data_IF_148935258052
#
_entry.id   IF_148935258052
#
_cell.length_a   1.000
_cell.length_b   1.000
_cell.length_c   1.000
_cell.angle_alpha   90.00
_cell.angle_beta   90.00
_cell.angle_gamma   90.00
#
_symmetry.space_group_name_H-M   'P 1'
#
loop_
_entity.id
_entity.type
_entity.pdbx_description
1 polymer ?
#
# COMPACT_ATOMS: atom_id res chain seq x y z
N UNK A 1 13.05 5.93 5.52
CA UNK A 1 13.24 5.89 4.25
C UNK A 1 12.30 4.91 3.97
N UNK A 2 10.91 5.54 3.19
CA UNK A 2 10.15 5.06 2.13
C UNK A 2 10.92 4.48 0.67
N UNK A 3 10.95 2.68 0.97
CA UNK A 3 11.80 3.08 -0.39
C UNK A 3 10.44 1.97 -1.08
N UNK A 4 9.80 2.86 -2.50
CA UNK A 4 8.93 2.53 -3.42
C UNK A 4 10.04 2.26 -4.43
N UNK A 5 10.18 1.03 -4.84
CA UNK A 5 10.97 0.43 -6.11
C UNK A 5 9.91 0.12 -7.11
N UNK A 6 10.06 0.91 -8.23
CA UNK A 6 9.24 0.69 -9.57
C UNK A 6 9.82 -0.21 -10.20
N UNK A 7 10.75 -0.90 -10.16
CA UNK A 7 11.81 -1.97 -10.68
C UNK A 7 11.22 -3.24 -11.23
N UNK A 8 10.56 -3.71 -12.48
CA UNK A 8 9.94 -5.04 -12.64
C UNK A 8 10.90 -6.38 -12.34
N UNK A 9 12.39 -5.63 -12.05
CA UNK A 9 13.22 -7.10 -11.96
C UNK A 9 13.71 -7.30 -10.24
N UNK A 10 12.51 -6.55 -9.48
CA UNK A 10 12.12 -6.59 -8.16
C UNK A 10 11.82 -7.54 -7.28
N UNK A 11 10.27 -8.09 -7.96
CA UNK A 11 9.40 -8.27 -7.46
C UNK A 11 9.51 -9.15 -6.05
N UNK A 12 10.56 -10.50 -6.12
CA UNK A 12 11.70 -10.93 -4.45
C UNK A 12 11.73 -9.56 -3.44
N UNK A 13 12.03 -8.72 -3.89
CA UNK A 13 12.51 -7.41 -2.82
C UNK A 13 10.97 -6.45 -2.62
N UNK A 14 10.44 -6.48 -3.57
CA UNK A 14 8.86 -5.68 -3.15
C UNK A 14 7.79 -6.91 -2.35
N UNK A 15 7.74 -7.98 -2.27
CA UNK A 15 7.02 -8.90 -1.79
C UNK A 15 8.04 -8.89 -0.18
N UNK A 16 9.27 -8.89 -0.19
CA UNK A 16 10.09 -9.02 1.06
C UNK A 16 9.34 -7.51 1.67
N UNK A 17 10.13 -6.56 1.41
CA UNK A 17 9.33 -5.06 1.82
C UNK A 17 8.11 -4.80 1.94
N UNK A 18 7.25 -5.36 1.14
CA UNK A 18 5.87 -4.40 1.22
C UNK A 18 4.92 -5.66 2.35
N UNK A 19 5.37 -7.27 2.24
CA UNK A 19 4.47 -8.15 2.40
C UNK A 19 5.17 -8.71 3.68
N UNK A 20 6.25 -9.20 3.83
CA UNK A 20 7.00 -9.97 4.94
C UNK A 20 7.54 -8.67 6.05
N UNK A 21 7.71 -7.17 5.26
CA UNK A 21 7.66 -6.90 6.93
C UNK A 21 6.71 -6.00 7.49
N UNK A 22 6.04 -5.73 6.39
CA UNK A 22 4.63 -5.46 7.25
C UNK A 22 3.96 -6.35 7.86
N UNK A 23 4.01 -7.86 7.63
CA UNK A 23 3.51 -8.95 8.71
C UNK A 23 4.42 -8.92 10.15
N UNK A 24 5.62 -8.46 9.96
CA UNK A 24 6.86 -8.46 10.82
C UNK A 24 6.75 -7.06 11.77
N UNK A 25 6.00 -5.74 11.27
CA UNK A 25 5.14 -4.93 12.02
C UNK A 25 3.92 -5.20 12.47
N UNK A 26 3.20 -5.62 11.99
CA UNK A 26 1.56 -6.54 12.61
C UNK A 26 1.88 -7.41 13.85
N UNK A 27 3.12 -8.52 13.82
CA UNK A 27 3.29 -8.79 14.90
C UNK A 27 4.15 -8.54 15.78
N UNK A 28 4.68 -7.62 15.60
CA UNK A 28 5.40 -6.60 16.40
C UNK A 28 4.42 -5.24 17.19
N UNK A 29 3.66 -5.27 16.65
CA UNK A 29 2.42 -4.23 17.35
C UNK A 29 1.79 -4.69 18.62
N UNK A 30 1.22 -6.24 18.15
CA UNK A 30 0.74 -7.32 18.81
C UNK A 30 1.33 -7.49 20.26
N UNK A 31 2.42 -7.94 19.66
CA UNK A 31 3.53 -8.57 20.67
C UNK A 31 3.80 -7.20 22.05
N UNK A 32 3.65 -5.70 21.46
CA UNK A 32 4.12 -4.88 22.82
C UNK A 32 2.75 -4.24 22.59
N UNK A 33 1.77 -4.66 22.07
CA UNK A 33 0.45 -4.02 22.84
C UNK A 33 0.38 -2.60 22.25
N UNK A 34 1.15 -2.31 21.42
CA UNK A 34 1.00 -1.56 20.46
C UNK A 34 -0.71 -0.82 20.43
N UNK A 35 -1.49 0.30 20.64
CA UNK A 35 -3.15 0.42 20.41
C UNK A 35 -3.80 0.73 19.18
N UNK A 36 -2.61 1.10 17.85
CA UNK A 36 -2.88 1.94 16.70
C UNK A 36 -1.95 1.54 15.85
N UNK A 37 -2.08 1.51 14.48
CA UNK A 37 -1.22 0.98 13.33
C UNK A 37 -2.03 1.81 12.17
N UNK A 38 -1.58 2.71 11.60
CA UNK A 38 -1.95 3.54 9.94
C UNK A 38 -1.30 3.34 9.23
N UNK A 39 -1.76 2.14 8.22
CA UNK A 39 -0.75 1.70 6.95
C UNK A 39 -0.79 2.52 5.72
N UNK A 40 -0.20 3.30 5.28
CA UNK A 40 -0.31 3.69 3.97
C UNK A 40 -0.57 3.30 2.90
N UNK A 41 -1.60 2.33 2.39
CA UNK A 41 -1.51 1.86 1.29
C UNK A 41 -1.07 2.73 -0.14
N UNK A 42 -2.20 2.26 -1.35
CA UNK A 42 -2.15 3.25 -2.22
C UNK A 42 -3.43 3.16 -3.10
N UNK A 43 -3.65 4.01 -4.17
CA UNK A 43 -4.72 3.75 -4.79
C UNK A 43 -4.51 2.88 -5.54
N UNK A 44 -3.46 2.16 -5.86
CA UNK A 44 -3.41 1.19 -7.18
C UNK A 44 -3.80 -0.18 -6.84
N UNK A 45 -4.16 -0.40 -5.33
CA UNK A 45 -4.71 -1.86 -4.73
C UNK A 45 -5.88 -1.72 -5.57
N UNK A 46 -6.69 -0.89 -6.01
CA UNK A 46 -8.35 -0.93 -6.27
C UNK A 46 -7.79 -0.70 -8.21
N UNK A 47 -7.07 -0.38 -8.63
CA UNK A 47 -6.73 0.30 -9.81
C UNK A 47 -6.70 -1.01 -11.01
N UNK A 48 -7.58 -1.23 -11.69
CA UNK A 48 -7.81 -2.42 -12.40
C UNK A 48 -7.70 -1.93 -14.06
N UNK A 49 -6.69 -0.47 -14.11
CA UNK A 49 -6.75 -0.06 -16.02
C UNK A 49 -7.80 1.08 -16.31
N UNK A 50 -9.09 0.61 -15.71
CA UNK A 50 -9.90 1.49 -15.91
C UNK A 50 -10.08 3.20 -15.16
N UNK A 51 -10.49 4.08 -15.44
CA UNK A 51 -10.41 5.25 -14.76
C UNK A 51 -11.60 4.94 -13.47
N UNK A 52 -11.45 5.34 -12.28
CA UNK A 52 -11.88 4.99 -11.42
C UNK A 52 -13.02 6.65 -10.87
N UNK A 53 -14.60 6.84 -11.17
CA UNK A 53 -15.08 7.49 -11.28
C UNK A 53 -15.78 7.36 -9.65
N UNK A 54 -16.07 8.46 -8.85
CA UNK A 54 -16.63 8.82 -7.69
C UNK A 54 -16.94 7.35 -6.96
N UNK A 55 -15.37 6.79 -6.45
CA UNK A 55 -15.06 5.28 -6.26
C UNK A 55 -14.57 5.64 -4.37
N UNK A 56 -15.02 5.10 -4.04
CA UNK A 56 -14.88 4.88 -2.43
C UNK A 56 -14.01 3.58 -1.75
N UNK A 57 -14.20 3.79 -0.19
CA UNK A 57 -13.59 2.25 0.15
C UNK A 57 -14.30 0.91 -0.20
N UNK A 58 -15.18 0.57 -0.63
CA UNK A 58 -16.11 -0.52 -0.93
C UNK A 58 -15.26 -1.05 -2.40
N UNK A 59 -14.37 -0.37 -3.30
CA UNK A 59 -14.25 -0.76 -4.36
C UNK A 59 -13.04 -2.02 -4.23
N UNK A 60 -13.82 -3.05 -5.15
CA UNK A 60 -13.33 -4.68 -4.85
C UNK A 60 -11.92 -4.03 -5.07
N UNK A 61 -10.71 -5.15 -4.58
CA UNK A 61 -9.41 -5.79 -5.08
C UNK A 61 -9.69 -6.28 -6.81
N UNK A 62 -8.49 -5.84 -7.66
CA UNK A 62 -8.93 -6.51 -9.18
C UNK A 62 -8.35 -7.61 -8.73
N UNK A 63 -9.26 -8.43 -10.08
CA UNK A 63 -8.88 -9.80 -10.31
C UNK A 63 -7.16 -9.90 -11.15
N UNK A 64 -6.91 -9.09 -11.54
CA UNK A 64 -5.72 -8.76 -12.28
C UNK A 64 -5.29 -7.46 -12.16
N UNK A 65 -4.08 -7.77 -11.76
CA UNK A 65 -2.73 -6.34 -11.42
C UNK A 65 -2.07 -6.01 -12.65
N UNK A 66 -2.26 -4.40 -12.80
CA UNK A 66 -1.26 -3.99 -13.82
C UNK A 66 0.39 -4.23 -13.63
N UNK A 67 0.80 -4.18 -12.30
CA UNK A 67 1.77 -4.29 -11.88
C UNK A 67 1.73 -5.40 -10.85
N UNK A 68 3.57 -5.86 -10.26
CA UNK A 68 3.43 -6.56 -9.00
C UNK A 68 3.20 -5.57 -7.57
N UNK A 69 4.10 -4.21 -7.80
CA UNK A 69 3.71 -3.42 -6.50
C UNK A 69 2.36 -3.33 -6.53
N UNK A 70 1.45 -2.83 -7.34
CA UNK A 70 -0.04 -3.08 -6.50
C UNK A 70 -0.33 -4.40 -6.14
N UNK A 71 -0.14 -5.55 -6.85
CA UNK A 71 -0.35 -7.05 -5.94
C UNK A 71 0.39 -6.44 -4.81
N UNK A 72 1.60 -6.49 -4.05
CA UNK A 72 2.38 -6.91 -2.94
C UNK A 72 1.36 -5.63 -2.29
N UNK A 73 0.89 -4.91 -2.50
CA UNK A 73 0.40 -3.78 -1.99
C UNK A 73 -0.98 -3.86 -1.28
N UNK A 74 -1.77 -4.71 -2.05
CA UNK A 74 -3.03 -5.31 -2.04
C UNK A 74 -2.59 -6.08 -1.27
N UNK A 75 -1.74 -7.20 -0.94
CA UNK A 75 -1.28 -8.23 0.37
C UNK A 75 -1.27 -7.85 1.47
N UNK A 76 -0.61 -6.78 1.24
CA UNK A 76 -0.43 -6.20 3.05
C UNK A 76 -1.15 -5.17 3.38
N UNK A 77 -1.92 -4.44 2.72
CA UNK A 77 -3.20 -4.08 3.03
C UNK A 77 -4.11 -5.06 3.38
N UNK A 78 -4.54 -6.09 2.79
CA UNK A 78 -5.56 -7.42 3.33
C UNK A 78 -5.19 -7.49 4.76
N UNK A 79 -3.88 -7.86 4.88
CA UNK A 79 -3.10 -8.25 6.18
C UNK A 79 -3.12 -7.31 7.21
N UNK A 80 -3.53 -6.22 6.88
CA UNK A 80 -3.46 -5.02 7.37
C UNK A 80 -4.96 -5.10 8.26
N UNK A 81 -6.17 -4.89 7.31
CA UNK A 81 -7.01 -5.04 7.76
C UNK A 81 -7.64 -6.37 8.25
N UNK A 82 -6.89 -7.34 8.35
CA UNK A 82 -7.22 -8.94 9.02
C UNK A 82 -6.84 -8.51 10.39
N UNK A 83 -5.92 -7.70 10.83
CA UNK A 83 -5.05 -7.51 11.98
C UNK A 83 -5.99 -6.54 13.01
N UNK A 84 -7.00 -6.00 12.56
CA UNK A 84 -7.87 -4.93 13.54
C UNK A 84 -9.07 -5.82 14.17
N UNK A 85 -8.44 -5.47 15.57
CA UNK A 85 -9.30 -6.50 16.42
C UNK A 85 -9.66 -5.49 17.82
N UNK A 86 -11.37 -5.22 18.26
CA UNK A 86 -11.44 -4.45 19.03
C UNK A 86 -11.07 -4.61 20.28
N UNK A 87 -10.36 -5.64 21.24
CA UNK A 87 -9.62 -5.20 22.51
C UNK A 87 -8.66 -5.15 22.11
N UNK A 88 -7.84 -5.04 20.78
CA UNK A 88 -6.12 -5.62 20.38
C UNK A 88 -5.62 -4.43 19.78
N UNK A 89 -5.01 -4.34 18.59
CA UNK A 89 -4.58 -4.15 17.67
C UNK A 89 -5.74 -3.33 17.16
N UNK A 90 -6.08 -1.94 16.73
CA UNK A 90 -6.80 -1.54 15.83
C UNK A 90 -5.92 -0.59 15.09
N UNK A 91 -6.65 -0.98 13.86
CA UNK A 91 -5.85 -0.78 12.02
C UNK A 91 -6.55 0.25 11.45
N UNK A 92 -6.11 1.11 10.36
CA UNK A 92 -6.45 1.90 9.23
C UNK A 92 -5.42 1.49 8.72
N UNK A 93 -6.00 1.48 6.90
CA UNK A 93 -5.40 1.74 5.62
C UNK A 93 -5.82 2.62 5.13
N UNK A 94 -4.76 3.47 4.27
CA UNK A 94 -5.47 5.04 3.43
C UNK A 94 -4.65 4.61 2.37
N UNK A 95 -5.65 4.24 1.46
CA UNK A 95 -5.43 4.45 0.06
C UNK A 95 -4.76 5.87 -0.47
N UNK A 96 -3.69 6.25 -0.90
CA UNK A 96 -3.15 7.45 -1.05
C UNK A 96 -3.17 7.68 -2.45
N UNK A 97 -3.68 8.56 -3.49
CA UNK A 97 -3.70 8.72 -4.83
C UNK A 97 -2.07 9.53 -4.59
N UNK A 98 -1.62 9.83 -6.50
CA UNK A 98 -0.71 10.78 -6.59
C UNK A 98 -0.68 11.76 -5.39
N UNK A 99 0.30 11.49 -4.55
CA UNK A 99 0.77 12.69 -3.93
C UNK A 99 2.00 13.68 -4.71
N UNK A 100 1.91 14.87 -4.99
CA UNK A 100 3.17 15.55 -5.17
C UNK A 100 3.10 16.72 -4.38
N UNK A 101 4.30 17.60 -4.99
CA UNK A 101 4.57 18.60 -4.01
C UNK A 101 6.15 19.09 -3.68
N UNK A 102 6.21 20.49 -2.86
CA UNK A 102 7.95 20.79 -2.60
C UNK A 102 8.89 19.43 -2.45
N UNK A 103 9.63 18.95 -3.14
CA UNK A 103 10.24 17.61 -2.80
C UNK A 103 10.24 16.78 -3.74
N UNK A 104 9.22 16.16 -4.64
CA UNK A 104 8.95 15.50 -5.37
C UNK A 104 9.97 15.10 -6.36
N UNK A 105 10.67 14.20 -6.26
CA UNK A 105 12.27 13.75 -6.94
C UNK A 105 11.64 12.64 -8.36
N UNK A 106 10.33 12.73 -8.41
CA UNK A 106 10.04 11.08 -9.10
C UNK A 106 8.59 11.74 -10.29
N UNK A 107 7.69 12.06 -9.46
CA UNK A 107 6.27 12.37 -10.56
C UNK A 107 6.00 13.42 -11.08
N UNK A 108 6.65 14.47 -10.52
CA UNK A 108 5.93 16.16 -11.01
C UNK A 108 7.57 15.87 -12.16
N UNK A 109 8.73 15.94 -12.18
CA UNK A 109 9.80 15.84 -13.12
C UNK A 109 9.58 15.48 -14.39
N UNK A 110 8.74 14.15 -14.49
CA UNK A 110 8.66 13.00 -15.98
C UNK A 110 7.64 13.31 -16.52
N UNK A 111 6.29 14.36 -15.89
CA UNK A 111 5.02 14.91 -16.25
C UNK A 111 5.19 16.73 -17.03
N UNK A 112 6.31 17.15 -16.50
CA UNK A 112 6.41 18.98 -16.93
C UNK A 112 7.31 18.94 -17.91
N UNK A 113 8.42 17.61 -18.15
CA UNK A 113 9.19 17.33 -18.83
C UNK A 113 9.20 17.30 -20.43
N UNK A 114 7.74 16.51 -20.58
CA UNK A 114 7.37 16.25 -21.60
C UNK A 114 6.56 17.37 -22.64
#
# INVERSE_FOLDING_TARGET
MFYISWNPNSEKKLYEINVDANRFIIETCKKYRVKKLIYTSSIDVVFGGAPIKDGDESLPYPVKFLDYYSYSKSLAEKDIIAANEDNGLLTCSLRTAGIYGPGDRTRLPSIINT
#
